data_IF_489612849655
#
_entry.id   IF_489612849655
#
_cell.length_a   1.000
_cell.length_b   1.000
_cell.length_c   1.000
_cell.angle_alpha   90.00
_cell.angle_beta   90.00
_cell.angle_gamma   90.00
#
_symmetry.space_group_name_H-M   'P 1'
#
loop_
_entity.id
_entity.type
_entity.pdbx_description
1 polymer ?
#
# COMPACT_ATOMS: atom_id res chain seq x y z
N UNK A 1 -4.92 -6.76 -3.60
CA UNK A 1 -4.74 -6.88 -2.56
C UNK A 1 -5.99 -6.57 -2.18
N UNK A 2 -6.50 -7.88 -1.04
CA UNK A 2 -7.72 -7.31 0.17
C UNK A 2 -7.16 -8.14 1.23
N UNK A 3 -7.67 -7.43 3.02
CA UNK A 3 -7.15 -7.31 3.94
C UNK A 3 -8.60 -7.57 4.74
N UNK A 4 -8.89 -8.53 5.45
CA UNK A 4 -9.83 -8.54 6.41
C UNK A 4 -9.77 -7.74 7.38
N UNK A 5 -9.76 -6.63 7.64
CA UNK A 5 -9.44 -5.43 8.56
C UNK A 5 -10.24 -6.04 10.23
N UNK A 6 -11.52 -6.58 10.11
CA UNK A 6 -12.21 -7.20 10.99
C UNK A 6 -13.03 -8.14 11.23
N UNK A 7 -13.12 -9.22 11.96
CA UNK A 7 -14.13 -10.01 12.19
C UNK A 7 -15.23 -9.60 12.31
N UNK A 8 -16.44 -10.41 12.46
CA UNK A 8 -17.86 -10.15 12.31
C UNK A 8 -17.98 -9.24 13.67
N UNK A 9 -18.38 -7.84 13.27
CA UNK A 9 -18.69 -7.10 14.40
C UNK A 9 -19.94 -7.44 15.38
N UNK A 10 -20.52 -6.78 16.08
CA UNK A 10 -21.82 -6.96 17.16
C UNK A 10 -23.51 -6.82 16.09
N UNK A 11 -23.21 -6.63 14.80
CA UNK A 11 -24.11 -6.11 13.90
C UNK A 11 -23.78 -7.78 12.64
N UNK A 12 -23.02 -8.58 12.97
CA UNK A 12 -22.62 -9.41 12.06
C UNK A 12 -22.11 -8.82 10.83
N UNK A 13 -20.94 -8.09 10.69
CA UNK A 13 -20.33 -7.55 9.34
C UNK A 13 -19.12 -7.38 9.79
N UNK A 14 -18.55 -7.99 8.95
CA UNK A 14 -17.11 -8.13 8.32
C UNK A 14 -16.70 -6.61 7.63
N UNK A 15 -14.99 -6.20 7.80
CA UNK A 15 -14.58 -4.93 6.37
C UNK A 15 -13.13 -5.90 6.25
N UNK A 16 -13.38 -5.76 5.07
CA UNK A 16 -12.50 -5.75 4.11
C UNK A 16 -12.07 -4.36 3.13
N UNK A 17 -10.68 -4.33 3.30
CA UNK A 17 -9.57 -3.34 2.52
C UNK A 17 -9.30 -4.16 1.15
N UNK A 18 -10.05 -2.98 -0.08
CA UNK A 18 -9.16 -3.84 -1.14
C UNK A 18 -8.46 -2.30 -1.90
N UNK A 19 -7.70 -2.97 -2.34
CA UNK A 19 -6.38 -1.98 -3.65
C UNK A 19 -6.14 -2.80 -4.93
N UNK A 20 -5.85 -2.33 -5.70
CA UNK A 20 -5.74 -3.07 -7.24
C UNK A 20 -4.21 -2.92 -7.48
N UNK A 21 -3.55 -3.89 -8.39
CA UNK A 21 -2.34 -3.84 -8.98
C UNK A 21 -1.71 -4.01 -10.12
N UNK A 22 -2.81 -3.89 -11.27
CA UNK A 22 -3.30 -3.64 -12.39
C UNK A 22 -3.72 -2.54 -12.96
N UNK A 23 -3.62 -2.31 -14.14
CA UNK A 23 -4.24 -1.18 -15.00
C UNK A 23 -5.91 -1.52 -14.84
N UNK A 24 -6.06 -0.27 -14.75
CA UNK A 24 -7.17 -0.29 -14.38
C UNK A 24 -8.21 -0.71 -15.68
N UNK A 25 -9.25 -1.20 -16.02
CA UNK A 25 -10.38 -1.36 -16.89
C UNK A 25 -10.64 -0.68 -17.70
N UNK A 26 -10.82 -0.60 -19.04
CA UNK A 26 -11.51 0.53 -20.08
C UNK A 26 -13.34 0.61 -19.35
N UNK A 27 -13.67 1.35 -19.46
CA UNK A 27 -15.19 2.29 -18.88
C UNK A 27 -16.29 1.06 -19.58
N UNK A 28 -15.57 1.13 -21.46
CA UNK A 28 -16.55 0.15 -22.52
C UNK A 28 -16.73 -1.42 -21.28
N UNK A 29 -15.20 -1.62 -20.93
CA UNK A 29 -15.70 -3.00 -20.43
C UNK A 29 -16.59 -3.49 -18.82
N UNK A 30 -16.37 -2.37 -18.18
CA UNK A 30 -17.03 -2.51 -17.12
C UNK A 30 -17.21 -0.93 -16.65
N UNK A 31 -18.55 -0.69 -16.20
CA UNK A 31 -19.08 0.60 -16.00
C UNK A 31 -18.47 0.70 -14.80
N UNK A 32 -17.88 2.33 -14.12
CA UNK A 32 -17.56 2.55 -13.35
C UNK A 32 -15.84 2.57 -13.16
N UNK A 33 -15.39 1.80 -14.18
CA UNK A 33 -13.90 1.59 -14.15
C UNK A 33 -13.68 2.81 -15.31
N UNK A 34 -12.97 3.80 -13.96
CA UNK A 34 -12.21 5.05 -14.73
C UNK A 34 -11.00 5.27 -13.97
N UNK A 35 -9.64 5.09 -15.27
CA UNK A 35 -8.54 5.30 -15.07
C UNK A 35 -7.73 6.54 -14.62
N UNK A 36 -6.50 6.55 -14.78
CA UNK A 36 -6.23 8.18 -14.64
C UNK A 36 -6.51 8.84 -15.84
N UNK A 37 -7.87 9.70 -15.62
CA UNK A 37 -7.82 11.01 -16.52
C UNK A 37 -7.60 12.26 -15.10
N UNK A 38 -6.76 13.22 -16.07
CA UNK A 38 -6.35 14.11 -15.62
C UNK A 38 -7.48 15.16 -15.33
N UNK A 39 -8.01 15.61 -13.86
CA UNK A 39 -9.23 16.18 -13.32
C UNK A 39 -10.70 15.56 -13.02
N UNK A 40 -10.01 14.45 -13.60
CA UNK A 40 -11.35 13.19 -13.00
C UNK A 40 -11.32 12.22 -11.83
N UNK A 41 -11.97 12.68 -10.59
CA UNK A 41 -11.49 12.13 -9.18
C UNK A 41 -12.74 11.07 -9.32
N UNK A 42 -13.37 10.57 -10.10
CA UNK A 42 -14.05 9.20 -10.05
C UNK A 42 -12.91 8.22 -10.29
N UNK A 43 -11.72 8.33 -10.79
CA UNK A 43 -10.12 7.27 -10.69
C UNK A 43 -10.38 6.18 -9.74
N UNK A 44 -10.61 5.14 -10.16
CA UNK A 44 -10.08 3.83 -9.45
C UNK A 44 -9.14 3.69 -9.06
N UNK A 45 -8.22 4.76 -9.39
CA UNK A 45 -6.72 4.80 -9.02
C UNK A 45 -6.44 5.97 -7.45
N UNK A 46 -5.25 5.75 -6.44
CA UNK A 46 -5.21 6.77 -5.65
C UNK A 46 -6.50 6.78 -4.39
N UNK A 47 -6.79 5.67 -4.57
CA UNK A 47 -7.87 4.98 -3.05
C UNK A 47 -7.75 3.51 -2.67
N UNK A 48 -8.53 3.43 -1.72
CA UNK A 48 -8.58 1.87 -1.54
C UNK A 48 -10.35 1.86 -1.03
N UNK A 49 -10.77 0.80 -1.66
CA UNK A 49 -12.16 0.64 -1.11
C UNK A 49 -12.10 -0.23 -0.15
N UNK A 50 -13.19 0.06 0.67
CA UNK A 50 -13.93 -0.38 2.13
C UNK A 50 -14.97 -0.76 2.00
N UNK A 51 -14.64 -2.32 2.10
CA UNK A 51 -16.28 -3.12 1.70
C UNK A 51 -16.68 -3.63 2.88
N UNK A 52 -17.78 -3.72 3.51
CA UNK A 52 -18.96 -4.47 3.93
C UNK A 52 -19.34 -5.67 3.63
N UNK A 53 -19.59 -6.40 4.30
CA UNK A 53 -19.82 -7.73 4.45
C UNK A 53 -20.76 -8.24 6.02
N UNK A 54 -21.66 -8.37 5.40
CA UNK A 54 -22.93 -8.88 6.07
C UNK A 54 -22.91 -10.52 6.14
N UNK A 55 -22.19 -11.02 7.41
CA UNK A 55 -22.57 -12.27 7.55
C UNK A 55 -23.35 -13.18 7.17
N UNK A 56 -24.35 -13.24 7.57
CA UNK A 56 -25.55 -13.83 7.18
C UNK A 56 -26.49 -13.78 5.84
N UNK A 57 -26.13 -12.65 4.87
CA UNK A 57 -26.21 -12.53 3.81
C UNK A 57 -25.10 -12.00 2.53
N UNK A 58 -24.01 -12.75 2.56
CA UNK A 58 -23.01 -12.11 2.07
C UNK A 58 -22.88 -11.65 0.82
N UNK A 59 -24.20 -11.74 -0.31
CA UNK A 59 -24.60 -11.19 -1.79
C UNK A 59 -25.17 -10.01 -1.69
N UNK A 60 -25.10 -9.28 -0.25
CA UNK A 60 -25.41 -8.00 0.08
C UNK A 60 -24.22 -7.18 0.45
N UNK A 61 -22.77 -7.49 -0.17
CA UNK A 61 -21.52 -6.58 0.21
C UNK A 61 -21.78 -5.96 -0.91
N UNK A 62 -20.87 -4.60 -0.10
CA UNK A 62 -20.90 -3.39 -1.04
C UNK A 62 -19.97 -2.61 -0.39
N UNK A 63 -19.24 -1.84 -1.03
CA UNK A 63 -18.44 -0.69 -1.32
C UNK A 63 -19.34 0.38 -0.40
N UNK A 64 -18.89 0.56 0.96
CA UNK A 64 -18.65 1.30 2.18
C UNK A 64 -18.21 2.97 2.39
N UNK A 65 -16.87 2.83 1.36
CA UNK A 65 -16.46 3.99 1.10
C UNK A 65 -15.26 3.69 0.23
N UNK A 66 -14.44 4.86 -0.33
CA UNK A 66 -13.17 4.57 -0.67
C UNK A 66 -12.30 5.88 -0.63
N UNK A 67 -11.85 5.71 0.48
CA UNK A 67 -10.96 6.79 0.89
C UNK A 67 -9.12 7.08 -0.05
N UNK A 68 -9.40 8.65 -0.39
CA UNK A 68 -8.52 8.74 -1.00
C UNK A 68 -7.42 8.95 -0.68
N UNK A 69 -6.59 7.49 0.26
CA UNK A 69 -5.09 7.61 1.41
C UNK A 69 -4.08 8.06 0.47
N UNK A 70 -4.09 8.10 -0.93
CA UNK A 70 -2.77 9.09 -1.32
C UNK A 70 -2.54 10.17 -1.73
N UNK A 71 -3.91 11.30 -1.75
CA UNK A 71 -3.94 12.66 -1.78
C UNK A 71 -3.64 13.63 -1.00
N UNK A 72 -2.63 14.58 -1.49
CA UNK A 72 -2.05 15.76 -1.06
C UNK A 72 -3.02 16.11 0.24
N UNK A 73 -2.43 16.82 1.82
CA UNK A 73 -3.32 16.74 2.80
C UNK A 73 -3.40 18.58 2.25
N UNK A 74 -2.81 18.92 1.69
CA UNK A 74 -3.12 20.67 1.57
C UNK A 74 -3.92 21.06 0.54
N UNK A 75 -3.55 20.18 -1.11
CA UNK A 75 -4.06 20.79 -1.81
C UNK A 75 -5.09 19.68 -2.62
N UNK A 76 -5.24 18.29 -1.76
CA UNK A 76 -6.81 17.47 -2.56
C UNK A 76 -6.05 17.06 -3.75
N UNK A 77 -4.75 16.79 -3.96
CA UNK A 77 -4.25 16.28 -5.31
C UNK A 77 -4.22 14.99 -4.91
N UNK A 78 -4.91 14.16 -6.02
CA UNK A 78 -4.89 12.65 -5.68
C UNK A 78 -3.78 12.22 -5.75
N UNK A 79 -2.99 12.18 -6.46
CA UNK A 79 -1.31 11.62 -6.69
C UNK A 79 -0.99 12.59 -5.34
N UNK A 80 -0.60 12.39 -4.29
CA UNK A 80 0.22 13.53 -3.72
C UNK A 80 0.98 12.68 -3.42
N UNK A 81 1.17 11.45 -3.41
CA UNK A 81 2.43 10.95 -3.21
C UNK A 81 3.90 10.53 -4.33
N UNK A 82 4.83 9.63 -4.41
CA UNK A 82 5.35 9.50 -5.47
C UNK A 82 4.84 8.91 -6.24
N UNK A 83 5.58 10.13 -7.59
CA UNK A 83 5.07 10.21 -8.50
C UNK A 83 5.37 8.93 -9.55
N UNK A 84 6.59 8.37 -9.37
CA UNK A 84 7.08 7.37 -10.03
C UNK A 84 8.59 8.02 -10.83
N UNK A 85 9.27 7.04 -11.43
CA UNK A 85 10.36 7.95 -11.79
C UNK A 85 11.88 7.58 -11.13
N UNK A 86 12.86 7.62 -11.02
CA UNK A 86 13.90 7.68 -10.00
C UNK A 86 13.97 8.63 -9.26
N UNK A 87 14.94 8.33 -8.02
CA UNK A 87 14.88 9.30 -6.90
C UNK A 87 15.92 10.46 -7.19
N UNK A 88 16.74 10.42 -8.13
CA UNK A 88 17.97 11.05 -8.64
C UNK A 88 19.12 9.89 -9.08
N UNK A 89 20.51 10.42 -9.47
CA UNK A 89 21.70 9.49 -9.85
C UNK A 89 21.48 8.62 -9.04
N UNK A 90 22.06 7.12 -9.26
CA UNK A 90 22.48 5.85 -8.77
C UNK A 90 21.83 5.72 -8.01
N UNK A 91 19.94 5.51 -8.07
CA UNK A 91 19.11 5.42 -7.56
C UNK A 91 17.95 4.15 -8.46
N UNK A 92 17.44 3.45 -8.20
CA UNK A 92 16.44 2.68 -8.80
C UNK A 92 15.40 3.68 -9.46
N UNK A 93 14.89 2.76 -10.23
CA UNK A 93 13.35 3.50 -10.91
C UNK A 93 12.42 2.59 -9.89
N UNK A 94 11.45 3.62 -9.02
CA UNK A 94 10.54 3.51 -8.49
C UNK A 94 9.30 3.27 -9.25
N UNK A 95 8.08 2.70 -8.81
CA UNK A 95 6.72 2.73 -9.21
C UNK A 95 6.08 3.56 -9.24
N UNK A 96 5.08 4.61 -8.90
CA UNK A 96 3.69 5.74 -8.96
C UNK A 96 2.94 4.74 -7.65
N UNK A 97 3.20 6.04 -6.50
CA UNK A 97 2.12 5.00 -5.56
C UNK A 97 0.69 5.44 -6.26
N UNK A 98 0.02 4.86 -6.84
CA UNK A 98 -1.37 4.94 -7.07
C UNK A 98 -2.25 3.65 -6.90
N UNK A 99 -1.76 2.69 -6.08
CA UNK A 99 -2.33 1.79 -5.40
C UNK A 99 -1.22 0.63 -5.03
N UNK A 100 -2.04 -0.01 -3.90
CA UNK A 100 -1.30 -0.85 -2.54
C UNK A 100 -1.17 -2.27 -3.03
N UNK A 101 0.14 -2.79 -3.37
CA UNK A 101 -0.29 -4.61 -3.43
C UNK A 101 -0.15 -4.88 -2.32
N UNK A 102 -0.13 -4.85 -1.12
CA UNK A 102 -0.13 -4.92 0.07
C UNK A 102 -0.73 -4.43 1.24
N UNK A 103 -1.42 -4.58 1.84
CA UNK A 103 -1.98 -4.18 2.71
C UNK A 103 -2.39 -5.28 4.13
N UNK A 104 -1.31 -4.88 5.35
CA UNK A 104 -1.12 -6.04 6.44
C UNK A 104 -2.22 -5.30 7.34
N UNK A 105 -3.26 -5.79 8.20
CA UNK A 105 -3.80 -5.50 9.12
C UNK A 105 -3.18 -5.71 10.99
N UNK A 106 -3.15 -4.76 12.18
CA UNK A 106 -2.81 -4.92 13.42
C UNK A 106 -4.03 -4.44 14.31
N UNK A 107 -5.08 -5.29 13.90
CA UNK A 107 -6.31 -4.57 14.65
C UNK A 107 -6.37 -4.43 16.28
N UNK A 108 -5.73 -5.38 16.87
CA UNK A 108 -5.22 -4.62 18.45
C UNK A 108 -4.63 -3.52 18.81
N UNK A 109 -3.94 -2.55 17.60
CA UNK A 109 -3.44 -1.42 17.68
C UNK A 109 -3.93 -0.37 17.00
N UNK A 110 -5.24 -1.00 15.91
CA UNK A 110 -5.85 -0.12 14.97
C UNK A 110 -4.75 0.40 14.46
N UNK A 111 -3.96 -0.25 13.46
CA UNK A 111 -3.06 0.08 12.50
C UNK A 111 -2.91 -1.00 11.29
N UNK A 112 -2.72 -0.26 10.48
CA UNK A 112 -2.25 -1.10 8.77
C UNK A 112 -0.99 -0.95 8.46
N UNK A 113 -0.76 -1.28 7.63
CA UNK A 113 0.98 -1.32 6.68
C UNK A 113 0.12 -1.57 5.71
N UNK A 114 0.68 -0.15 4.45
CA UNK A 114 0.26 -0.33 3.39
C UNK A 114 1.92 -0.66 2.61
N UNK A 115 2.18 -1.93 1.52
CA UNK A 115 3.41 -1.30 0.76
C UNK A 115 2.81 -1.36 -0.71
N UNK A 116 2.94 0.48 -0.75
CA UNK A 116 2.05 0.90 -2.05
C UNK A 116 2.74 1.76 -3.40
N UNK A 117 3.35 0.44 -4.23
CA UNK A 117 3.87 0.49 -5.24
C UNK A 117 5.47 1.37 -5.48
N UNK A 118 5.23 3.08 -4.75
CA UNK A 118 6.21 3.63 -4.81
C UNK A 118 6.39 4.07 -3.15
N UNK A 119 5.57 3.49 -2.57
CA UNK A 119 5.78 4.38 -0.95
C UNK A 119 5.36 3.40 0.44
N UNK A 120 5.87 3.15 1.64
CA UNK A 120 5.42 2.50 2.42
C UNK A 120 4.23 3.41 3.27
N UNK A 121 3.27 3.13 3.68
CA UNK A 121 2.07 3.82 4.45
C UNK A 121 1.60 3.14 5.54
N UNK A 122 1.81 3.85 6.50
CA UNK A 122 1.28 3.81 8.13
C UNK A 122 -0.42 4.23 8.19
N UNK A 123 -1.53 3.24 8.09
CA UNK A 123 -2.90 3.72 8.46
C UNK A 123 -3.08 3.48 10.15
N UNK A 124 -3.92 4.14 10.22
CA UNK A 124 -4.97 4.35 11.23
C UNK A 124 -6.26 3.58 10.97
N UNK A 125 -6.19 2.51 11.77
CA UNK A 125 -7.18 1.64 11.45
C UNK A 125 -8.85 1.79 12.35
N UNK A 126 -8.32 2.71 13.60
CA UNK A 126 -9.36 2.96 14.97
C UNK A 126 -10.82 2.82 14.58
N UNK A 127 -11.43 3.62 13.71
CA UNK A 127 -12.08 3.12 12.54
C UNK A 127 -12.05 2.94 11.01
N UNK A 128 -12.55 1.23 11.40
CA UNK A 128 -12.06 0.38 10.16
C UNK A 128 -12.98 1.19 8.83
N UNK A 129 -13.69 1.76 9.01
CA UNK A 129 -15.01 1.97 7.80
C UNK A 129 -14.00 3.74 7.42
N UNK A 130 -13.16 4.21 8.11
CA UNK A 130 -12.87 5.49 7.43
C UNK A 130 -11.17 5.44 8.09
N UNK A 131 -10.01 4.83 7.56
CA UNK A 131 -8.32 4.22 7.34
C UNK A 131 -8.38 5.93 7.20
N UNK A 132 -7.51 6.39 7.83
CA UNK A 132 -6.24 7.42 7.80
C UNK A 132 -5.01 7.08 7.55
N UNK A 133 -4.43 7.77 6.50
CA UNK A 133 -2.73 7.60 6.49
C UNK A 133 -2.36 8.92 7.66
N UNK A 134 -1.76 8.37 7.83
CA UNK A 134 -0.78 8.60 9.52
C UNK A 134 0.75 8.72 9.23
N UNK A 135 1.37 8.17 8.49
CA UNK A 135 3.09 8.35 8.07
C UNK A 135 3.00 7.58 6.32
N UNK A 136 3.92 7.79 6.22
CA UNK A 136 4.50 7.50 4.47
C UNK A 136 6.23 7.22 4.78
N UNK A 137 6.72 6.39 3.98
CA UNK A 137 8.29 6.24 3.95
C UNK A 137 8.62 5.87 2.46
N UNK A 138 9.93 6.20 2.42
CA UNK A 138 10.40 6.39 1.07
C UNK A 138 11.74 5.85 1.45
N UNK A 139 11.56 4.78 0.96
CA UNK A 139 13.34 3.93 0.30
C UNK A 139 13.63 4.04 -1.36
N UNK A 140 14.70 4.62 -1.71
CA UNK A 140 15.42 5.10 -2.83
C UNK A 140 16.18 3.85 -3.31
N UNK A 141 16.12 2.84 -2.73
CA UNK A 141 16.91 1.53 -3.01
C UNK A 141 15.77 0.75 -3.51
N UNK A 142 14.40 0.69 -3.54
CA UNK A 142 12.79 -0.08 -3.58
C UNK A 142 12.05 0.27 -5.04
N UNK A 143 12.33 -0.59 -5.97
CA UNK A 143 11.41 -0.39 -7.33
C UNK A 143 10.27 -0.43 -7.43
N UNK A 144 9.81 -1.55 -6.09
CA UNK A 144 8.11 -1.91 -5.87
C UNK A 144 8.15 -2.31 -4.66
N UNK A 145 7.03 -1.27 -3.79
CA UNK A 145 6.69 -1.44 -2.27
C UNK A 145 5.79 -2.81 -2.20
N UNK A 146 5.86 -4.03 -2.22
CA UNK A 146 5.48 -5.63 -2.63
C UNK A 146 4.72 -5.94 -1.09
N UNK A 147 5.24 -6.10 -0.08
CA UNK A 147 4.70 -6.24 1.31
C UNK A 147 4.84 -5.62 2.23
N UNK A 148 3.73 -5.70 3.35
CA UNK A 148 4.50 -5.28 4.74
C UNK A 148 3.75 -6.32 5.63
N UNK A 149 4.36 -6.20 6.69
CA UNK A 149 4.25 -7.31 7.66
C UNK A 149 4.90 -6.41 9.26
N UNK A 150 3.62 -6.64 10.11
CA UNK A 150 4.13 -6.42 11.62
C UNK A 150 4.88 -7.25 12.14
N UNK A 151 5.29 -6.93 13.45
CA UNK A 151 6.23 -7.82 14.17
C UNK A 151 4.76 -8.37 15.07
N UNK A 152 4.86 -9.41 16.25
CA UNK A 152 4.10 -9.68 16.96
C UNK A 152 3.45 -9.04 17.92
N UNK A 153 4.31 -7.49 18.44
CA UNK A 153 3.67 -6.57 18.98
C UNK A 153 3.53 -5.74 18.65
N UNK A 154 3.74 -5.50 17.12
CA UNK A 154 3.13 -4.09 16.87
C UNK A 154 3.68 -2.71 16.69
N UNK A 155 5.24 -3.32 17.04
CA UNK A 155 6.46 -2.33 17.29
C UNK A 155 6.81 -1.84 16.12
N UNK A 156 6.99 -2.91 15.11
CA UNK A 156 8.09 -2.77 14.23
C UNK A 156 6.80 -3.11 12.85
N UNK A 157 7.27 -2.63 11.56
CA UNK A 157 7.06 -3.21 10.21
C UNK A 157 7.93 -3.22 9.72
N UNK A 158 8.12 -4.10 8.63
CA UNK A 158 8.98 -5.26 7.47
C UNK A 158 8.01 -4.17 6.08
N UNK A 159 8.81 -3.76 5.65
CA UNK A 159 8.55 -3.35 4.40
C UNK A 159 9.57 -4.54 3.10
N UNK A 160 8.90 -5.03 2.28
CA UNK A 160 10.10 -5.79 0.94
C UNK A 160 9.74 -5.14 -0.47
N UNK A 161 11.12 -5.35 -0.79
CA UNK A 161 10.66 -4.78 -2.08
C UNK A 161 11.04 -5.47 -3.05
N UNK A 162 9.91 -5.04 -4.47
CA UNK A 162 9.72 -6.40 -5.38
C UNK A 162 10.72 -6.60 -6.76
N UNK A 163 12.07 -6.60 -6.26
CA UNK A 163 12.86 -5.89 -7.10
C UNK A 163 12.89 -6.41 -8.48
N UNK A 164 12.73 -5.12 -9.47
CA UNK A 164 12.23 -5.80 -10.91
C UNK A 164 10.97 -5.78 -10.93
N UNK A 165 10.32 -5.80 -10.30
CA UNK A 165 8.32 -5.68 -10.24
C UNK A 165 7.99 -6.96 -10.77
N UNK A 166 8.54 -7.95 -10.32
CA UNK A 166 7.98 -9.42 -10.68
C UNK A 166 8.09 -9.85 -12.02
N UNK A 167 8.90 -9.13 -12.76
CA UNK A 167 9.27 -9.29 -14.78
C UNK A 167 10.44 -9.50 -15.12
N UNK A 168 11.42 -9.13 -13.96
CA UNK A 168 12.69 -8.71 -14.56
C UNK A 168 13.65 -9.56 -13.94
N UNK A 169 14.69 -10.57 -13.91
CA UNK A 169 15.57 -10.89 -13.49
C UNK A 169 16.47 -9.66 -12.93
N UNK A 170 17.02 -9.27 -11.25
CA UNK A 170 17.92 -8.88 -11.40
C UNK A 170 19.08 -8.62 -10.35
N UNK A 171 20.08 -8.41 -9.62
CA UNK A 171 21.25 -8.83 -9.20
C UNK A 171 22.52 -9.47 -10.34
N UNK A 172 22.53 -8.02 -11.40
CA UNK A 172 23.97 -8.14 -11.61
C UNK A 172 24.95 -7.92 -11.38
N UNK A 173 25.92 -7.98 -11.36
CA UNK A 173 27.55 -7.56 -10.92
C UNK A 173 27.30 -6.08 -10.55
N UNK A 174 26.57 -4.75 -11.37
CA UNK A 174 26.77 -3.89 -11.11
C UNK A 174 25.40 -3.09 -10.61
N UNK A 175 24.61 -3.72 -10.13
CA UNK A 175 23.63 -3.46 -8.88
C UNK A 175 24.12 -3.08 -7.81
N UNK A 176 23.56 -1.83 -7.08
CA UNK A 176 23.42 -1.53 -5.47
C UNK A 176 23.85 -3.31 -5.05
N UNK A 177 24.25 -2.79 -3.96
CA UNK A 177 24.01 -4.06 -2.78
C UNK A 177 23.08 -3.77 -1.84
N UNK A 178 22.33 -2.13 -1.88
CA UNK A 178 21.51 -2.24 -0.92
C UNK A 178 19.53 -2.10 -1.29
N UNK A 179 20.22 -2.60 -3.02
CA UNK A 179 18.55 -2.97 -3.50
C UNK A 179 17.93 -4.01 -3.54
N UNK A 180 16.60 -4.55 -3.57
CA UNK A 180 16.07 -5.63 -3.56
C UNK A 180 15.94 -6.00 -1.87
N UNK A 181 16.35 -4.92 -0.99
CA UNK A 181 16.53 -4.95 0.27
C UNK A 181 14.75 -5.39 0.98
N UNK A 182 14.75 -5.75 2.26
CA UNK A 182 13.70 -5.57 3.06
C UNK A 182 14.07 -4.57 4.07
N UNK A 183 12.86 -3.32 4.02
CA UNK A 183 13.23 -2.35 5.20
C UNK A 183 12.70 -2.28 6.26
N UNK A 184 13.40 -2.81 7.39
CA UNK A 184 13.14 -2.35 8.72
C UNK A 184 12.52 -0.92 9.51
N UNK A 185 11.89 -0.82 9.87
CA UNK A 185 10.95 0.14 10.68
C UNK A 185 10.26 0.21 11.66
N UNK A 186 10.81 0.90 13.09
CA UNK A 186 10.18 1.05 14.50
C UNK A 186 9.00 1.48 14.34
N UNK A 187 8.05 1.74 14.77
CA UNK A 187 6.90 2.14 15.23
C UNK A 187 6.76 2.82 16.55
N UNK A 188 6.93 4.33 16.43
CA UNK A 188 7.15 5.23 17.67
C UNK A 188 6.23 6.38 17.29
N UNK A 189 5.40 6.64 18.46
CA UNK A 189 4.36 7.68 17.91
C UNK A 189 3.06 7.36 17.23
N UNK A 190 3.23 6.19 16.27
CA UNK A 190 2.34 6.18 15.14
C UNK A 190 3.33 6.88 14.05
N UNK A 191 4.72 6.86 14.32
CA UNK A 191 5.66 7.30 12.92
C UNK A 191 6.29 6.26 12.96
N UNK A 192 7.19 5.85 11.27
CA UNK A 192 7.85 4.78 10.85
C UNK A 192 9.52 5.28 11.24
N UNK A 193 9.93 5.20 11.78
CA UNK A 193 11.63 5.26 11.99
C UNK A 193 12.54 4.31 11.52
N UNK A 194 12.81 4.29 9.86
CA UNK A 194 13.83 3.59 9.72
C UNK A 194 14.99 2.94 10.62
N UNK A 195 15.42 1.73 10.69
CA UNK A 195 16.16 1.04 11.47
C UNK A 195 17.18 0.22 10.40
N UNK A 196 16.89 -0.44 9.62
CA UNK A 196 17.71 -1.25 9.13
C UNK A 196 17.63 -1.87 7.33
N UNK A 197 17.96 -2.20 6.86
CA UNK A 197 17.80 -3.07 5.71
C UNK A 197 18.10 -4.19 6.38
N UNK A 198 17.47 -5.59 5.97
CA UNK A 198 17.87 -7.20 5.54
C UNK A 198 17.61 -7.46 4.00
N UNK A 199 19.25 -7.97 3.65
CA UNK A 199 19.46 -8.39 2.46
C UNK A 199 19.89 -9.89 2.74
N UNK A 200 18.90 -10.93 1.40
CA UNK A 200 19.68 -12.06 1.40
C UNK A 200 21.21 -12.16 0.87
N UNK A 201 22.04 -13.02 1.19
CA UNK A 201 23.37 -12.65 0.64
C UNK A 201 23.22 -13.25 -0.75
N UNK A 202 23.69 -12.55 -1.90
CA UNK A 202 23.69 -12.71 -2.88
C UNK A 202 24.41 -14.17 -3.28
N UNK A 203 24.01 -14.77 -3.68
CA UNK A 203 24.96 -16.54 -4.41
C UNK A 203 26.20 -15.77 -5.35
N UNK A 204 27.67 -16.07 -4.21
CA UNK A 204 28.55 -15.40 -5.58
C UNK A 204 28.92 -16.68 -6.49
#
# INVERSE_FOLDING_TARGET
THSVVSGPDQNGKIIVYNSGTQGVRDEEEMEECIGNIPGDNRTALFRIDVIEIPVAEPSKSRIVSSPTVFADPETGALGGLWAGGDHGDDTQETRRTDQCHDITVFPSKGLAAGACSGNGILFDISDPYNPQRIDVVTDIGFAYWHSATFNNEGTKVIFTDEWGGGGRARCRAWDSLDWGANAIYDIVDNKSEFRSHYKMPAPQ
#
